data_IF_704942963154
#
_entry.id   IF_704942963154
#
_cell.length_a   1.000
_cell.length_b   1.000
_cell.length_c   1.000
_cell.angle_alpha   90.00
_cell.angle_beta   90.00
_cell.angle_gamma   90.00
#
_symmetry.space_group_name_H-M   'P 1'
#
loop_
_entity.id
_entity.type
_entity.pdbx_description
1 polymer ?
#
# COMPACT_ATOMS: atom_id res chain seq x y z
N UNK A 1 -3.36 -17.15 -0.10
CA UNK A 1 -4.12 -16.00 -0.75
C UNK A 1 -4.93 -16.32 -1.68
N UNK A 2 -6.25 -15.55 -1.93
CA UNK A 2 -7.45 -16.00 -3.28
C UNK A 2 -6.44 -15.01 -4.37
N UNK A 3 -6.66 -15.30 -5.27
CA UNK A 3 -5.97 -15.15 -6.72
C UNK A 3 -5.86 -13.42 -6.92
N UNK A 4 -7.47 -13.22 -7.22
CA UNK A 4 -8.14 -12.25 -7.21
C UNK A 4 -7.31 -10.91 -5.96
N UNK A 5 -7.67 -11.44 -5.23
CA UNK A 5 -7.07 -10.33 -3.47
C UNK A 5 -5.66 -10.45 -3.94
N UNK A 6 -4.17 -11.33 -4.09
CA UNK A 6 -3.42 -11.29 -5.00
C UNK A 6 -2.93 -9.82 -6.29
N UNK A 7 -3.44 -10.46 -6.62
CA UNK A 7 -3.86 -9.12 -7.91
C UNK A 7 -4.43 -7.70 -7.31
N UNK A 8 -4.98 -7.45 -6.63
CA UNK A 8 -5.83 -6.67 -5.70
C UNK A 8 -4.13 -5.79 -5.24
N UNK A 9 -3.85 -6.31 -4.50
CA UNK A 9 -2.73 -6.19 -3.72
C UNK A 9 -1.40 -5.77 -4.25
N UNK A 10 -0.75 -7.24 -5.37
CA UNK A 10 0.23 -6.31 -6.02
C UNK A 10 -0.59 -4.99 -6.72
N UNK A 11 -1.39 -4.88 -6.62
CA UNK A 11 -1.61 -3.30 -7.90
C UNK A 11 -1.60 -2.14 -6.89
N UNK A 12 -2.16 -2.45 -5.43
CA UNK A 12 -2.49 -0.91 -4.91
C UNK A 12 -1.25 -0.77 -4.38
N UNK A 13 -0.41 -2.21 -3.64
CA UNK A 13 0.86 -1.66 -3.18
C UNK A 13 1.61 -1.15 -3.62
N UNK A 14 1.76 -2.48 -5.18
CA UNK A 14 2.80 -1.50 -6.75
C UNK A 14 2.47 -0.08 -6.85
N UNK A 15 1.33 -0.02 -7.11
CA UNK A 15 0.90 1.46 -7.63
C UNK A 15 1.15 2.48 -6.71
N UNK A 16 1.01 1.92 -5.09
CA UNK A 16 0.83 3.14 -4.02
C UNK A 16 2.35 3.43 -3.83
N UNK A 17 3.25 2.55 -3.95
CA UNK A 17 5.07 2.81 -3.90
C UNK A 17 5.29 3.42 -5.02
N UNK A 18 5.35 3.41 -6.32
CA UNK A 18 5.34 4.08 -7.77
C UNK A 18 4.72 5.57 -7.16
N UNK A 19 3.42 5.91 -7.10
CA UNK A 19 2.77 7.05 -6.89
C UNK A 19 3.87 7.68 -6.03
N UNK A 20 3.95 7.41 -4.59
CA UNK A 20 5.17 8.10 -3.79
C UNK A 20 6.37 8.25 -3.88
N UNK A 21 7.05 6.91 -4.42
CA UNK A 21 8.14 7.97 -4.85
C UNK A 21 8.18 9.11 -5.74
N UNK A 22 7.74 8.34 -7.18
CA UNK A 22 7.56 9.92 -8.06
C UNK A 22 6.67 11.45 -7.67
N UNK A 23 6.12 10.99 -6.15
CA UNK A 23 5.68 12.14 -5.73
C UNK A 23 7.00 12.81 -4.89
N UNK A 24 7.85 12.43 -4.32
CA UNK A 24 9.02 12.46 -3.87
C UNK A 24 9.87 13.09 -4.54
N UNK A 25 9.82 12.58 -5.99
CA UNK A 25 10.80 12.65 -7.18
C UNK A 25 10.47 14.38 -7.61
N UNK A 26 8.93 14.45 -7.36
CA UNK A 26 8.14 15.67 -7.81
C UNK A 26 8.83 16.96 -6.60
N UNK A 27 8.45 16.29 -5.33
CA UNK A 27 8.76 17.49 -4.33
C UNK A 27 10.36 17.97 -4.39
N UNK A 28 11.36 17.24 -4.96
CA UNK A 28 12.81 18.21 -5.39
C UNK A 28 12.92 18.72 -6.21
N UNK A 29 11.72 19.13 -7.36
CA UNK A 29 11.95 20.03 -8.34
C UNK A 29 11.62 21.31 -8.15
N UNK A 30 11.33 21.88 -7.02
CA UNK A 30 10.98 23.24 -6.31
C UNK A 30 9.68 23.20 -5.66
N UNK A 31 9.48 24.41 -5.19
CA UNK A 31 8.28 24.90 -4.17
C UNK A 31 6.69 24.65 -4.75
N UNK A 32 6.76 25.20 -6.19
CA UNK A 32 5.84 24.62 -7.48
C UNK A 32 5.08 23.56 -7.41
N UNK A 33 6.11 22.54 -7.79
CA UNK A 33 5.90 21.61 -7.65
C UNK A 33 5.92 20.21 -6.44
N UNK A 34 5.73 20.88 -5.14
CA UNK A 34 6.28 20.49 -3.86
C UNK A 34 4.87 20.16 -3.57
N UNK A 35 3.85 20.80 -4.16
CA UNK A 35 1.89 20.62 -3.84
C UNK A 35 2.01 19.36 -4.51
N UNK A 36 2.06 19.52 -5.57
CA UNK A 36 1.68 18.22 -6.75
C UNK A 36 2.05 17.42 -6.21
N UNK A 37 3.34 17.23 -6.00
CA UNK A 37 3.95 15.92 -5.16
C UNK A 37 3.37 15.49 -3.96
N UNK A 38 2.78 16.28 -2.76
CA UNK A 38 2.18 16.01 -1.81
C UNK A 38 1.25 15.10 -2.56
N UNK A 39 0.22 15.76 -3.30
CA UNK A 39 -0.62 15.60 -3.57
C UNK A 39 -0.78 13.82 -4.19
N UNK A 40 -0.05 14.11 -4.62
CA UNK A 40 0.40 12.48 -5.63
C UNK A 40 0.68 11.02 -4.13
N UNK A 41 1.47 11.62 -3.37
CA UNK A 41 1.94 11.23 -2.32
C UNK A 41 0.69 10.51 -1.63
N UNK A 42 -0.43 11.36 -1.33
CA UNK A 42 -1.36 11.13 -0.44
C UNK A 42 -2.38 9.89 -1.57
N UNK A 43 -2.49 10.32 -2.77
CA UNK A 43 -2.99 9.19 -3.84
C UNK A 43 -2.45 7.98 -3.53
N UNK A 44 -0.99 7.97 -3.73
CA UNK A 44 -0.31 6.80 -3.67
C UNK A 44 -0.25 5.86 -2.54
N UNK A 45 -0.72 6.82 -1.10
CA UNK A 45 -1.02 6.18 0.29
C UNK A 45 -2.20 5.33 0.21
N UNK A 46 -3.23 6.05 -0.65
CA UNK A 46 -4.48 5.46 -0.73
C UNK A 46 -4.50 4.18 -1.37
N UNK A 47 -3.93 4.19 -2.12
CA UNK A 47 -3.68 3.02 -3.20
C UNK A 47 -2.67 1.80 -2.12
N UNK A 48 -2.24 2.00 -1.50
CA UNK A 48 -1.31 1.17 -0.91
C UNK A 48 -1.89 1.01 0.04
N UNK A 49 -2.76 1.54 0.99
CA UNK A 49 -3.81 1.03 1.95
C UNK A 49 -4.62 0.24 1.38
N UNK A 50 -5.00 0.53 0.19
CA UNK A 50 -6.17 -0.67 -0.18
C UNK A 50 -5.61 -1.74 -0.89
N UNK A 51 -4.01 -1.76 -1.40
CA UNK A 51 -3.56 -2.70 -1.51
C UNK A 51 -3.27 -3.57 0.03
N UNK A 52 -2.97 -3.07 1.00
CA UNK A 52 -2.76 -3.84 2.36
C UNK A 52 -3.86 -4.31 2.86
N UNK A 53 -5.23 -3.89 2.80
CA UNK A 53 -6.95 -4.16 3.06
C UNK A 53 -7.13 -5.21 2.43
N UNK A 54 -6.60 -5.48 0.70
CA UNK A 54 -7.25 -6.96 0.27
C UNK A 54 -5.86 -7.57 0.50
N UNK A 55 -4.61 -7.35 1.03
CA UNK A 55 -3.73 -8.65 1.42
C UNK A 55 -4.33 -9.31 3.22
N UNK A 56 -4.39 -8.50 4.03
CA UNK A 56 -5.32 -9.08 4.84
C UNK A 56 -6.67 -9.83 4.67
N UNK A 57 -7.53 -8.98 4.08
CA UNK A 57 -8.54 -10.11 3.36
C UNK A 57 -8.05 -11.04 2.33
N UNK A 58 -7.62 -11.05 1.87
CA UNK A 58 -6.41 -12.38 0.75
C UNK A 58 -6.07 -13.43 1.83
N UNK A 59 -5.66 -12.69 2.96
CA UNK A 59 -5.25 -14.11 3.92
C UNK A 59 -5.97 -14.67 5.01
N UNK A 60 -7.35 -13.97 4.77
CA UNK A 60 -8.25 -14.18 6.00
C UNK A 60 -8.45 -13.71 7.13
N UNK A 61 -8.19 -12.28 6.87
CA UNK A 61 -7.82 -11.47 8.58
C UNK A 61 -8.69 -10.15 7.94
N UNK A 62 -9.36 -9.98 8.82
CA UNK A 62 -10.16 -8.54 8.73
C UNK A 62 -9.47 -7.48 8.27
N UNK A 63 -10.46 -6.98 7.12
CA UNK A 63 -9.51 -5.63 6.57
C UNK A 63 -9.45 -4.40 7.51
N UNK A 64 -9.49 -4.55 8.99
CA UNK A 64 -8.99 -3.25 9.23
C UNK A 64 -7.84 -3.46 9.80
N UNK A 65 -7.09 -4.92 9.58
CA UNK A 65 -5.38 -4.92 10.27
C UNK A 65 -4.89 -4.42 9.00
N UNK A 66 -5.49 -4.35 7.47
CA UNK A 66 -4.52 -3.84 6.77
C UNK A 66 -4.35 -1.99 6.77
N UNK A 67 -4.69 -1.79 7.89
CA UNK A 67 -4.39 -0.37 8.46
C UNK A 67 -3.39 -0.08 9.42
N UNK A 68 -2.77 -1.25 9.24
CA UNK A 68 -1.25 -1.18 9.65
C UNK A 68 -0.68 -1.13 9.02
N UNK A 69 -1.10 -0.98 7.72
CA UNK A 69 -0.10 -0.57 6.23
C UNK A 69 0.22 1.12 6.35
N UNK A 70 -0.66 1.30 6.85
CA UNK A 70 -0.43 3.14 7.08
C UNK A 70 0.93 3.53 7.78
N UNK A 71 1.37 2.32 8.96
CA UNK A 71 2.75 2.40 9.45
C UNK A 71 3.73 2.16 8.33
N UNK A 72 4.03 2.58 7.10
CA UNK A 72 4.04 2.55 6.01
C UNK A 72 5.05 1.00 5.66
N UNK A 73 6.40 0.89 5.29
CA UNK A 73 6.57 -0.57 4.88
C UNK A 73 7.05 -1.31 6.51
N UNK A 74 7.17 -0.85 7.39
CA UNK A 74 6.95 -1.36 8.17
C UNK A 74 5.94 -2.33 8.65
N UNK A 75 4.31 -1.69 8.79
CA UNK A 75 3.11 -2.53 8.65
C UNK A 75 3.11 -3.47 7.24
N UNK A 76 3.60 -3.16 6.23
CA UNK A 76 3.94 -4.30 5.26
C UNK A 76 4.52 -5.58 5.68
N UNK A 77 5.66 -5.02 6.28
CA UNK A 77 6.39 -6.19 6.74
C UNK A 77 5.62 -7.32 7.61
N UNK A 78 5.18 -6.65 8.98
CA UNK A 78 4.39 -7.65 10.07
C UNK A 78 3.08 -7.86 8.69
N UNK A 79 2.90 -7.38 7.88
CA UNK A 79 1.46 -8.25 7.41
C UNK A 79 1.93 -9.27 6.35
N UNK A 80 3.16 -9.02 5.91
CA UNK A 80 4.06 -10.36 4.97
C UNK A 80 4.56 -11.39 5.81
N UNK A 81 4.57 -11.05 7.17
CA UNK A 81 4.94 -12.47 8.18
C UNK A 81 3.90 -12.90 8.57
N UNK A 82 2.62 -12.65 8.77
CA UNK A 82 1.58 -13.06 9.05
C UNK A 82 1.03 -14.65 8.58
N UNK A 83 1.21 -15.33 9.10
CA UNK A 83 0.34 -16.87 8.54
C UNK A 83 -0.41 -16.69 7.50
N UNK A 84 -0.81 -17.26 6.42
CA UNK A 84 -1.79 -17.59 5.43
C UNK A 84 -2.64 -18.30 6.19
N UNK A 85 -4.36 -17.75 6.54
CA UNK A 85 -5.40 -18.64 7.27
C UNK A 85 -5.93 -19.51 5.92
N UNK A 86 -5.61 -19.36 4.87
CA UNK A 86 -6.09 -20.06 3.89
C UNK A 86 -4.90 -21.20 3.27
N UNK A 87 -3.79 -20.70 3.83
CA UNK A 87 -2.75 -22.15 3.55
C UNK A 87 -2.49 -22.93 4.50
N UNK A 88 -3.37 -23.77 5.44
CA UNK A 88 -2.78 -24.92 6.51
C UNK A 88 -1.90 -25.89 5.47
#
# INVERSE_FOLDING_TARGET
>A
MLAEKKAATNIGVGVGIVLQILGRILQTQGDAMAIGGLLMMLVGAGFFIWGCINYCEGKGYPGALGLLGLLSCLGLLELVLLPDKHKG
#
